data_IF_532983347885
#
_entry.id   IF_532983347885
#
_cell.length_a   1.000
_cell.length_b   1.000
_cell.length_c   1.000
_cell.angle_alpha   90.00
_cell.angle_beta   90.00
_cell.angle_gamma   90.00
#
_symmetry.space_group_name_H-M   'P 1'
#
loop_
_entity.id
_entity.type
_entity.pdbx_description
1 polymer ?
#
# COMPACT_ATOMS: atom_id res chain seq x y z
N UNK A 1 -22.98 1.99 -23.99
CA UNK A 1 -21.88 2.34 -23.78
C UNK A 1 -21.52 1.22 -23.07
N UNK A 2 -20.00 1.11 -23.00
CA UNK A 2 -18.69 0.10 -22.84
C UNK A 2 -18.62 0.40 -21.36
N UNK A 3 -18.03 2.68 -21.46
CA UNK A 3 -18.27 2.77 -20.05
C UNK A 3 -19.33 3.37 -19.30
N UNK A 4 -20.26 2.73 -19.27
CA UNK A 4 -21.04 2.97 -18.53
C UNK A 4 -20.92 2.67 -17.07
N UNK A 5 -20.28 3.49 -16.55
CA UNK A 5 -19.88 3.26 -14.87
C UNK A 5 -20.75 2.81 -13.66
N UNK A 6 -21.83 3.30 -13.96
CA UNK A 6 -23.39 2.59 -12.97
C UNK A 6 -23.43 1.17 -13.15
N UNK A 7 -23.60 0.61 -14.58
CA UNK A 7 -23.72 -0.54 -15.03
C UNK A 7 -22.65 -1.59 -14.38
N UNK A 8 -21.46 -0.95 -15.09
CA UNK A 8 -19.79 -1.58 -14.46
C UNK A 8 -20.17 -1.69 -12.31
N UNK A 9 -20.42 -0.94 -12.03
CA UNK A 9 -20.33 -1.16 -10.17
C UNK A 9 -21.61 -1.77 -10.15
N UNK A 10 -22.77 -1.93 -11.10
CA UNK A 10 -23.45 -2.97 -10.10
C UNK A 10 -23.04 -3.98 -10.69
N UNK A 11 -22.58 -4.41 -11.90
CA UNK A 11 -21.88 -6.04 -12.22
C UNK A 11 -20.94 -6.14 -11.44
N UNK A 12 -19.84 -5.44 -11.23
CA UNK A 12 -18.90 -5.86 -9.84
C UNK A 12 -19.34 -6.01 -8.46
N UNK A 13 -20.54 -5.82 -8.12
CA UNK A 13 -21.33 -5.65 -7.21
C UNK A 13 -21.74 -7.23 -7.09
N UNK A 14 -22.72 -7.57 -7.95
CA UNK A 14 -23.69 -8.83 -8.18
C UNK A 14 -22.06 -9.62 -8.73
N UNK A 15 -21.01 -9.70 -8.84
CA UNK A 15 -20.26 -10.43 -9.31
C UNK A 15 -19.22 -10.84 -7.57
N UNK A 16 -19.70 -10.66 -6.81
CA UNK A 16 -19.14 -10.57 -5.43
C UNK A 16 -19.62 -12.02 -4.88
N UNK A 17 -20.77 -12.05 -5.37
CA UNK A 17 -21.63 -13.40 -5.12
C UNK A 17 -21.62 -14.40 -5.70
N UNK A 18 -20.80 -14.39 -6.85
CA UNK A 18 -21.09 -15.54 -7.83
C UNK A 18 -19.70 -16.77 -7.44
N UNK A 19 -19.99 -18.04 -7.74
CA UNK A 19 -19.23 -18.71 -8.12
C UNK A 19 -17.87 -18.49 -8.92
N UNK A 20 -16.38 -18.59 -8.26
CA UNK A 20 -15.16 -18.02 -9.23
C UNK A 20 -15.32 -18.62 -11.01
N UNK A 21 -15.94 -19.16 -11.05
CA UNK A 21 -15.86 -20.09 -12.72
C UNK A 21 -16.60 -19.18 -13.51
N UNK A 22 -18.48 -18.52 -13.01
CA UNK A 22 -19.05 -17.11 -13.57
C UNK A 22 -18.32 -15.80 -12.99
N UNK A 23 -18.11 -15.69 -12.28
CA UNK A 23 -17.38 -14.47 -11.56
C UNK A 23 -16.01 -14.04 -12.63
N UNK A 24 -15.31 -14.93 -12.55
CA UNK A 24 -13.86 -14.49 -13.45
C UNK A 24 -14.05 -13.91 -14.97
N UNK A 25 -15.03 -14.71 -15.56
CA UNK A 25 -15.49 -13.72 -17.09
C UNK A 25 -15.73 -12.90 -16.90
N UNK A 26 -16.84 -11.95 -16.00
CA UNK A 26 -17.45 -10.61 -15.78
C UNK A 26 -15.79 -10.12 -15.10
N UNK A 27 -15.04 -10.30 -14.54
CA UNK A 27 -14.36 -9.47 -13.68
C UNK A 27 -13.32 -9.53 -15.09
N UNK A 28 -12.83 -10.26 -15.94
CA UNK A 28 -11.96 -10.04 -17.19
C UNK A 28 -12.78 -8.97 -18.11
N UNK A 29 -13.98 -9.06 -18.55
CA UNK A 29 -14.75 -8.11 -19.52
C UNK A 29 -14.50 -6.67 -18.56
N UNK A 30 -14.63 -6.27 -17.83
CA UNK A 30 -14.73 -5.47 -16.88
C UNK A 30 -13.40 -4.75 -16.97
N UNK A 31 -12.10 -5.22 -16.41
CA UNK A 31 -11.01 -5.17 -16.80
C UNK A 31 -10.25 -4.61 -18.20
N UNK A 32 -10.81 -5.56 -19.15
CA UNK A 32 -10.28 -4.93 -20.25
C UNK A 32 -11.22 -3.35 -20.74
N UNK A 33 -11.98 -3.14 -19.75
CA UNK A 33 -12.75 -1.45 -20.23
C UNK A 33 -12.32 -0.71 -19.04
N UNK A 34 -11.90 -1.08 -18.00
CA UNK A 34 -11.30 -0.43 -16.91
C UNK A 34 -9.83 -1.47 -15.93
N UNK A 35 -8.61 -0.95 -16.88
CA UNK A 35 -7.21 -1.92 -16.88
C UNK A 35 -6.90 -1.15 -15.43
N UNK A 36 -6.85 0.13 -15.12
CA UNK A 36 -6.67 0.78 -13.56
C UNK A 36 -7.14 0.89 -12.84
N UNK A 37 -8.70 -0.19 -12.87
CA UNK A 37 -9.01 -0.27 -11.87
C UNK A 37 -8.85 -1.02 -10.39
N UNK A 38 -8.53 -0.70 -9.44
CA UNK A 38 -7.66 -0.79 -8.27
C UNK A 38 -9.24 -2.03 -8.24
N UNK A 39 -9.62 -1.37 -7.55
CA UNK A 39 -11.11 -2.36 -7.06
C UNK A 39 -11.34 -3.67 -7.21
N UNK A 40 -11.38 -3.42 -9.17
CA UNK A 40 -11.95 -4.50 -9.56
C UNK A 40 -10.78 -5.78 -9.61
N UNK A 41 -9.68 -5.33 -9.56
CA UNK A 41 -8.38 -6.14 -9.89
C UNK A 41 -8.50 -6.72 -8.39
N UNK A 42 -8.83 -6.23 -7.13
CA UNK A 42 -8.51 -6.63 -5.79
C UNK A 42 -9.94 -7.63 -5.80
N UNK A 43 -10.76 -7.48 -6.00
CA UNK A 43 -12.20 -8.27 -6.20
C UNK A 43 -12.05 -9.26 -6.83
N UNK A 44 -11.54 -9.57 -7.76
CA UNK A 44 -11.04 -10.53 -8.80
C UNK A 44 -9.97 -11.55 -8.11
N UNK A 45 -8.90 -10.89 -7.60
CA UNK A 45 -7.94 -11.82 -6.81
C UNK A 45 -7.99 -12.22 -5.87
N UNK A 46 -9.26 -11.52 -4.69
CA UNK A 46 -9.43 -12.03 -3.30
C UNK A 46 -10.71 -13.21 -3.68
N UNK A 47 -11.51 -13.23 -5.16
CA UNK A 47 -11.96 -14.85 -5.21
C UNK A 47 -11.59 -15.76 -5.47
N UNK A 48 -10.39 -15.61 -5.88
CA UNK A 48 -8.84 -16.92 -6.09
C UNK A 48 -8.62 -17.02 -4.91
N UNK A 49 -8.30 -16.10 -3.87
CA UNK A 49 -7.75 -16.70 -2.34
C UNK A 49 -8.88 -17.05 -1.49
N UNK A 50 -10.10 -17.05 -1.23
CA UNK A 50 -11.23 -17.74 -1.06
C UNK A 50 -10.87 -19.20 -1.48
N UNK A 51 -11.07 -19.18 -2.78
CA UNK A 51 -11.34 -20.66 -3.49
C UNK A 51 -9.60 -21.29 -2.94
N UNK A 52 -8.59 -20.56 -2.41
CA UNK A 52 -7.13 -21.35 -2.28
C UNK A 52 -6.61 -21.54 -3.92
N UNK A 53 -6.74 -20.73 -4.69
CA UNK A 53 -6.17 -21.41 -6.15
C UNK A 53 -5.08 -19.99 -5.98
N UNK A 54 -4.00 -20.59 -4.74
CA UNK A 54 -2.62 -19.56 -5.16
C UNK A 54 -1.92 -19.39 -6.31
N UNK A 55 -1.98 -20.26 -7.53
CA UNK A 55 -1.22 -19.93 -8.86
C UNK A 55 -1.96 -19.13 -9.58
N UNK A 56 -3.56 -18.82 -9.95
CA UNK A 56 -4.38 -18.00 -10.56
C UNK A 56 -3.96 -16.19 -9.80
N UNK A 57 -4.11 -16.54 -8.47
CA UNK A 57 -3.97 -15.40 -7.68
C UNK A 57 -2.41 -14.89 -8.03
N UNK A 58 -1.45 -15.30 -8.10
CA UNK A 58 -0.38 -15.00 -8.69
C UNK A 58 0.32 -14.79 -9.70
N UNK A 59 -0.75 -15.21 -11.33
CA UNK A 59 -0.80 -14.60 -11.98
C UNK A 59 -1.47 -13.65 -12.48
N UNK A 60 -2.97 -13.29 -11.78
CA UNK A 60 -3.17 -11.73 -11.53
C UNK A 60 -2.44 -10.65 -11.14
N UNK A 61 -1.88 -10.84 -9.61
CA UNK A 61 -0.85 -10.21 -9.44
C UNK A 61 0.23 -9.66 -9.69
N UNK A 62 0.56 -10.39 -11.38
CA UNK A 62 1.85 -10.32 -11.67
C UNK A 62 1.15 -9.51 -13.30
N UNK A 63 0.35 -8.93 -13.40
CA UNK A 63 -0.36 -8.42 -14.34
C UNK A 63 -1.31 -7.18 -13.97
N UNK A 64 -1.52 -6.53 -13.06
CA UNK A 64 -1.95 -5.79 -12.35
C UNK A 64 -1.40 -4.83 -11.41
N UNK A 65 0.07 -5.18 -10.64
CA UNK A 65 0.32 -4.74 -9.25
C UNK A 65 1.45 -3.43 -10.17
N UNK A 66 2.44 -3.91 -11.16
CA UNK A 66 2.96 -2.64 -11.65
C UNK A 66 2.31 -1.94 -12.80
N UNK A 67 0.86 -2.22 -13.60
CA UNK A 67 0.29 -1.45 -14.06
C UNK A 67 -0.89 -0.90 -13.31
N UNK A 68 -1.60 -0.73 -12.16
CA UNK A 68 -2.17 -0.27 -10.91
C UNK A 68 -1.53 0.11 -9.79
N UNK A 69 -0.46 0.35 -9.58
CA UNK A 69 0.25 1.14 -8.14
C UNK A 69 -0.77 1.55 -7.36
N UNK A 70 -1.70 1.07 -7.00
CA UNK A 70 -2.99 1.23 -6.03
C UNK A 70 -2.81 0.77 -4.50
N UNK A 71 -2.39 1.54 -3.54
CA UNK A 71 -1.85 1.13 -1.98
C UNK A 71 -2.39 -0.35 -1.58
N UNK A 72 -4.09 -0.20 -1.82
CA UNK A 72 -4.98 -1.44 -1.53
C UNK A 72 -4.94 -2.80 -2.22
N UNK A 73 -4.36 -2.55 -3.54
CA UNK A 73 -3.88 -4.08 -4.30
C UNK A 73 -2.82 -4.23 -3.98
N UNK A 74 -2.04 -3.55 -3.58
CA UNK A 74 -0.45 -3.77 -2.90
C UNK A 74 -0.44 -4.59 -1.41
N UNK A 75 -1.48 -4.02 -0.74
CA UNK A 75 -1.97 -4.41 0.78
C UNK A 75 -2.53 -5.83 0.81
N UNK A 76 -3.16 -6.03 -0.49
CA UNK A 76 -3.79 -7.23 -0.73
C UNK A 76 -3.51 -8.43 -1.42
N UNK A 77 -1.89 -8.08 -2.09
CA UNK A 77 -0.99 -8.92 -2.32
C UNK A 77 0.34 -8.86 -1.07
N UNK A 78 0.36 -8.04 -0.17
CA UNK A 78 1.18 -8.72 1.05
C UNK A 78 0.63 -9.53 2.31
N UNK A 79 -0.64 -9.42 2.15
CA UNK A 79 -1.91 -9.94 2.85
C UNK A 79 -1.81 -11.75 2.36
N UNK A 80 -1.51 -11.54 0.87
CA UNK A 80 -1.72 -13.12 0.21
C UNK A 80 -0.49 -13.74 0.49
N UNK A 81 1.22 -12.95 0.18
CA UNK A 81 2.36 -13.39 0.20
C UNK A 81 2.25 -13.97 1.81
N UNK A 82 2.17 -13.18 2.87
CA UNK A 82 2.15 -13.42 4.25
C UNK A 82 1.59 -14.97 4.80
N UNK A 83 0.33 -15.17 4.31
CA UNK A 83 -0.73 -16.63 4.02
C UNK A 83 0.24 -17.64 3.61
N UNK A 84 0.70 -17.08 2.37
CA UNK A 84 1.31 -18.09 1.78
C UNK A 84 2.80 -18.93 2.33
N UNK A 85 3.09 -17.71 2.62
CA UNK A 85 4.74 -18.25 3.65
C UNK A 85 4.66 -18.49 4.90
N UNK A 86 3.21 -18.71 5.68
CA UNK A 86 3.02 -18.27 7.15
C UNK A 86 3.40 -19.92 7.46
N UNK A 87 3.76 -20.77 6.76
CA UNK A 87 3.96 -22.18 7.12
C UNK A 87 5.51 -23.06 6.63
N UNK A 88 6.66 -21.55 5.66
CA UNK A 88 7.35 -21.98 5.27
C UNK A 88 8.61 -21.81 6.54
N UNK A 89 8.27 -21.43 7.39
CA UNK A 89 9.31 -21.08 8.50
C UNK A 89 10.56 -19.93 8.31
N UNK A 90 11.58 -20.33 8.13
CA UNK A 90 12.62 -19.02 7.41
C UNK A 90 12.62 -18.67 6.29
N UNK A 91 12.36 -19.48 6.12
CA UNK A 91 12.45 -19.40 4.03
C UNK A 91 11.33 -18.06 3.90
N UNK A 92 10.52 -18.32 4.39
CA UNK A 92 8.98 -17.82 4.20
C UNK A 92 8.89 -16.63 4.82
N UNK A 93 10.33 -16.57 5.92
CA UNK A 93 9.78 -15.11 6.63
C UNK A 93 11.00 -14.07 5.96
N UNK A 94 12.11 -14.92 5.33
CA UNK A 94 12.91 -14.08 4.11
C UNK A 94 11.92 -13.43 3.17
N UNK A 95 11.32 -14.60 2.66
CA UNK A 95 10.44 -13.53 1.36
C UNK A 95 9.66 -13.01 1.37
N UNK A 96 8.86 -13.29 2.81
CA UNK A 96 8.13 -12.21 2.95
C UNK A 96 8.25 -10.40 3.45
N UNK A 97 9.67 -10.68 3.97
CA UNK A 97 10.96 -9.31 3.72
C UNK A 97 10.80 -8.57 2.33
N UNK A 98 11.29 -9.32 1.66
CA UNK A 98 11.44 -9.45 0.02
C UNK A 98 10.39 -8.62 0.12
N UNK A 99 9.22 -9.35 0.18
CA UNK A 99 7.71 -8.54 -0.50
C UNK A 99 7.46 -7.48 0.32
N UNK A 100 7.42 -6.99 1.61
CA UNK A 100 7.55 -6.05 2.07
C UNK A 100 8.77 -4.83 1.54
N UNK A 101 10.06 -4.86 0.85
CA UNK A 101 10.82 -4.36 0.56
C UNK A 101 10.57 -3.88 -0.96
N UNK A 102 9.88 -4.78 -1.53
CA UNK A 102 9.47 -4.66 -3.11
C UNK A 102 8.23 -3.60 -3.42
N UNK A 103 7.05 -4.39 -2.50
CA UNK A 103 5.97 -2.88 -2.41
C UNK A 103 6.46 -1.80 -1.62
N UNK A 104 7.15 -1.75 -0.60
CA UNK A 104 7.58 0.19 -0.73
C UNK A 104 8.72 0.57 -1.18
N UNK A 105 9.24 -0.19 -2.44
CA UNK A 105 9.98 0.71 -3.70
C UNK A 105 9.10 1.65 -4.55
N UNK A 106 7.54 0.73 -4.70
CA UNK A 106 6.63 1.40 -5.29
C UNK A 106 5.47 1.64 -5.10
N UNK A 107 5.12 1.81 -3.72
CA UNK A 107 4.21 2.26 -3.18
C UNK A 107 4.58 2.86 -1.61
N UNK A 108 5.69 2.75 -1.27
CA UNK A 108 6.29 3.33 -0.06
C UNK A 108 6.52 4.87 0.23
N UNK A 109 6.27 6.02 -1.30
CA UNK A 109 5.70 7.15 -1.11
C UNK A 109 4.45 7.59 -1.14
N UNK A 110 3.57 6.77 -1.32
CA UNK A 110 2.36 6.92 -1.11
C UNK A 110 1.80 7.77 0.13
N UNK A 111 0.54 8.60 -0.06
CA UNK A 111 0.25 9.34 1.57
C UNK A 111 -0.53 8.08 2.00
N UNK A 112 -1.12 7.09 1.85
CA UNK A 112 -1.27 6.26 2.35
C UNK A 112 -1.52 5.05 2.78
N UNK A 113 0.55 5.51 2.56
CA UNK A 113 1.32 4.00 2.87
C UNK A 113 1.84 3.62 4.22
N UNK A 114 1.54 4.65 5.25
CA UNK A 114 1.60 4.64 6.80
C UNK A 114 1.67 3.31 7.07
N UNK A 115 0.46 2.76 7.17
CA UNK A 115 0.12 1.74 7.60
C UNK A 115 0.73 0.29 7.43
N UNK A 116 1.36 -0.11 5.96
CA UNK A 116 2.38 -0.37 5.58
C UNK A 116 3.57 -0.70 6.12
N UNK A 117 3.92 0.70 6.09
CA UNK A 117 5.04 0.75 7.24
C UNK A 117 5.57 0.19 8.75
N UNK A 118 3.84 0.63 9.29
CA UNK A 118 3.70 0.04 10.48
C UNK A 118 3.90 -1.39 10.81
N UNK A 119 3.14 -1.55 9.51
CA UNK A 119 3.17 -3.15 9.35
C UNK A 119 4.41 -4.34 9.09
N UNK A 120 5.22 -3.50 8.35
CA UNK A 120 6.41 -3.88 7.89
C UNK A 120 7.22 -4.00 9.21
N UNK A 121 7.04 -2.90 9.96
CA UNK A 121 7.88 -2.69 11.55
C UNK A 121 8.00 -3.90 12.41
N UNK A 122 6.27 -4.16 12.20
CA UNK A 122 5.88 -5.08 13.23
C UNK A 122 5.69 -6.59 12.65
N UNK A 123 6.11 -6.71 11.28
CA UNK A 123 6.78 -7.89 11.04
C UNK A 123 7.73 -8.04 11.26
N UNK A 124 8.76 -7.02 11.36
CA UNK A 124 9.85 -7.10 11.18
C UNK A 124 10.70 -7.56 12.80
N UNK A 125 9.64 -6.83 14.31
CA UNK A 125 9.51 -7.17 15.30
C UNK A 125 9.43 -8.62 15.78
N UNK A 126 8.15 -9.02 14.80
CA UNK A 126 7.82 -10.84 14.97
C UNK A 126 8.44 -11.68 14.76
N UNK A 127 9.58 -11.56 14.54
CA UNK A 127 10.85 -12.36 13.55
C UNK A 127 11.11 -13.22 14.63
N UNK A 128 11.84 -14.18 14.37
CA UNK A 128 12.08 -15.21 15.85
C UNK A 128 13.64 -14.79 16.06
N UNK A 129 14.51 -14.80 16.96
CA UNK A 129 15.84 -14.59 17.08
C UNK A 129 16.37 -15.22 18.08
N UNK A 130 17.09 -15.86 17.88
CA UNK A 130 18.00 -17.29 18.52
C UNK A 130 19.39 -16.97 18.93
N UNK A 131 19.70 -15.90 18.69
CA UNK A 131 21.68 -15.20 19.48
C UNK A 131 21.60 -13.75 19.35
N UNK A 132 22.20 -12.86 20.41
CA UNK A 132 22.34 -11.78 20.63
C UNK A 132 22.67 -10.86 18.88
N UNK A 133 23.36 -11.76 18.26
CA UNK A 133 24.07 -10.65 16.86
C UNK A 133 23.04 -11.09 16.12
N UNK A 134 21.73 -11.54 15.85
CA UNK A 134 21.06 -11.95 15.34
C UNK A 134 19.57 -10.46 15.50
N UNK A 135 19.57 -10.33 17.26
CA UNK A 135 18.87 -9.20 17.66
C UNK A 135 19.52 -7.90 17.40
N UNK A 136 20.94 -8.26 17.73
CA UNK A 136 21.48 -6.46 16.91
C UNK A 136 20.95 -5.92 15.90
N UNK A 137 21.20 -7.43 15.06
CA UNK A 137 21.02 -7.31 13.43
C UNK A 137 19.76 -7.00 13.12
N UNK A 138 18.46 -7.54 13.95
CA UNK A 138 17.01 -6.83 13.60
C UNK A 138 16.69 -5.79 13.78
N UNK A 139 17.57 -5.41 15.42
CA UNK A 139 17.06 -4.24 15.76
C UNK A 139 17.92 -2.63 14.56
N UNK A 140 19.11 -3.45 13.98
CA UNK A 140 19.59 -2.22 12.84
C UNK A 140 18.60 -2.31 11.69
N UNK A 141 18.18 -3.35 11.39
CA UNK A 141 17.17 -3.21 10.16
C UNK A 141 16.13 -2.26 10.64
N UNK A 142 15.09 -2.35 11.68
CA UNK A 142 14.05 -1.76 12.33
C UNK A 142 14.36 -0.47 12.29
N UNK A 143 15.48 -0.26 12.78
CA UNK A 143 16.13 1.59 12.74
C UNK A 143 16.09 1.74 11.39
N UNK A 144 16.32 1.20 10.48
CA UNK A 144 17.28 1.54 9.16
C UNK A 144 15.00 1.76 8.39
N UNK A 145 14.33 1.02 8.82
CA UNK A 145 13.24 1.63 8.14
C UNK A 145 12.21 2.37 8.83
N UNK A 146 12.59 2.54 10.12
CA UNK A 146 11.57 3.52 10.70
C UNK A 146 12.32 4.83 10.37
N UNK A 147 13.80 5.08 9.70
CA UNK A 147 14.14 6.41 9.58
C UNK A 147 13.53 6.70 7.80
N UNK A 148 13.37 5.71 6.77
CA UNK A 148 13.22 6.02 6.05
C UNK A 148 11.35 6.25 6.01
N UNK A 149 10.58 5.39 7.15
CA UNK A 149 9.57 5.85 6.94
C UNK A 149 8.76 7.30 7.55
N UNK A 150 9.58 7.84 9.05
CA UNK A 150 9.37 9.12 9.12
C UNK A 150 9.98 10.17 7.97
N UNK A 151 10.03 9.77 7.44
CA UNK A 151 10.59 10.64 6.18
C UNK A 151 9.89 10.69 4.91
N UNK A 152 9.04 10.24 5.05
CA UNK A 152 7.69 9.97 3.84
C UNK A 152 6.44 11.16 4.50
N UNK A 153 6.33 12.10 3.90
CA UNK A 153 5.00 12.82 4.21
C UNK A 153 3.21 11.69 3.82
N UNK A 154 3.12 10.96 4.65
CA UNK A 154 1.61 10.08 4.76
C UNK A 154 1.10 10.58 6.08
N UNK A 155 -0.26 9.43 6.05
CA UNK A 155 -1.36 10.12 7.30
C UNK A 155 -0.63 9.50 8.28
N UNK A 156 0.28 8.85 8.68
CA UNK A 156 0.87 8.11 9.67
C UNK A 156 2.23 9.05 10.23
N UNK A 157 2.71 10.11 9.72
CA UNK A 157 3.87 10.41 9.60
C UNK A 157 3.95 10.56 11.39
N UNK A 158 3.26 11.38 12.19
CA UNK A 158 2.91 11.70 13.66
C UNK A 158 3.51 9.82 13.99
N UNK A 159 2.34 9.03 14.10
CA UNK A 159 2.31 7.74 14.81
C UNK A 159 4.04 7.17 14.77
N UNK A 160 4.37 7.14 13.08
CA UNK A 160 5.63 6.96 13.13
C UNK A 160 6.67 7.34 13.63
N UNK A 161 6.58 8.75 14.06
CA UNK A 161 7.69 9.46 14.79
C UNK A 161 7.46 9.18 16.34
N UNK A 162 6.49 9.19 16.46
CA UNK A 162 6.08 8.60 18.15
C UNK A 162 6.32 7.12 18.48
N UNK A 163 6.77 6.20 17.31
CA UNK A 163 7.08 4.91 17.28
C UNK A 163 8.69 4.65 17.66
N UNK A 164 8.69 5.82 16.28
CA UNK A 164 10.37 5.74 16.43
C UNK A 164 10.90 5.91 17.85
N UNK A 165 10.44 6.83 18.04
CA UNK A 165 11.13 7.82 19.73
C UNK A 165 10.86 6.71 20.82
N UNK A 166 10.16 6.21 20.97
CA UNK A 166 9.92 5.22 21.41
C UNK A 166 10.91 3.87 21.35
N UNK A 167 10.96 3.62 20.30
CA UNK A 167 12.01 2.13 20.07
C UNK A 167 13.19 2.90 20.30
N UNK A 168 14.15 3.99 19.94
CA UNK A 168 14.93 4.36 20.22
C UNK A 168 15.47 4.11 21.48
N UNK A 169 14.54 5.27 22.30
CA UNK A 169 14.65 5.18 24.04
C UNK A 169 14.98 3.62 24.85
N UNK A 170 13.87 2.76 23.97
CA UNK A 170 13.87 1.46 24.39
C UNK A 170 15.15 1.14 24.32
N UNK A 171 16.03 0.86 23.11
CA UNK A 171 17.13 0.41 22.61
C UNK A 171 18.06 1.19 23.86
N UNK A 172 18.67 2.68 23.55
CA UNK A 172 20.03 3.21 24.05
C UNK A 172 19.27 4.57 24.33
N UNK A 173 19.09 5.21 25.72
CA UNK A 173 18.38 6.56 25.83
C UNK A 173 19.66 7.82 25.42
N UNK A 174 20.71 6.86 25.66
CA UNK A 174 22.43 8.05 25.28
C UNK A 174 22.29 7.99 23.67
N UNK A 175 22.07 7.52 22.79
CA UNK A 175 21.76 6.95 21.73
C UNK A 175 21.13 7.52 21.22
N UNK A 176 19.63 8.06 21.73
CA UNK A 176 18.74 8.12 21.20
C UNK A 176 18.73 9.52 21.48
N UNK A 177 18.98 10.42 22.59
CA UNK A 177 19.50 11.46 22.38
C UNK A 177 19.90 12.28 20.73
N UNK A 178 20.81 11.66 20.36
CA UNK A 178 21.71 12.22 19.19
C UNK A 178 20.86 11.75 17.88
N UNK A 179 20.47 10.52 17.87
CA UNK A 179 19.47 10.08 16.75
C UNK A 179 18.28 10.79 16.60
N UNK A 180 17.30 11.26 17.75
CA UNK A 180 16.14 11.98 18.02
C UNK A 180 16.30 13.44 17.67
N UNK A 181 17.53 14.05 17.84
CA UNK A 181 18.11 15.45 17.58
C UNK A 181 18.17 15.65 15.97
N UNK A 182 18.77 14.82 15.34
CA UNK A 182 19.28 14.93 13.94
C UNK A 182 18.14 14.31 13.18
N UNK A 183 17.13 13.33 13.52
CA UNK A 183 15.88 12.98 12.67
C UNK A 183 14.59 14.34 12.93
N UNK A 184 14.63 14.98 14.06
CA UNK A 184 13.46 15.75 14.46
C UNK A 184 12.83 16.81 13.58
N UNK A 185 14.12 17.78 12.75
CA UNK A 185 13.83 18.41 11.68
C UNK A 185 13.32 18.00 10.12
N UNK A 186 13.69 16.62 9.80
CA UNK A 186 13.23 15.87 8.79
C UNK A 186 12.12 15.43 9.05
N UNK A 187 11.29 15.16 9.84
CA UNK A 187 10.14 14.38 10.31
C UNK A 187 9.02 16.08 10.48
N UNK A 188 9.76 16.55 10.98
CA UNK A 188 8.92 18.11 11.22
C UNK A 188 8.79 18.73 9.33
N UNK A 189 9.79 18.62 8.48
CA UNK A 189 9.09 18.93 7.60
C UNK A 189 8.11 17.42 6.35
N UNK A 190 8.44 16.44 6.47
CA UNK A 190 7.59 15.17 5.89
C UNK A 190 6.37 15.33 6.47
N UNK A 191 6.43 15.93 7.89
CA UNK A 191 5.08 15.84 8.24
C UNK A 191 4.30 17.41 7.98
N UNK A 192 4.60 18.24 7.83
CA UNK A 192 4.73 19.91 7.14
C UNK A 192 4.22 19.10 5.52
N UNK A 193 4.92 19.16 4.53
CA UNK A 193 4.33 18.33 3.05
C UNK A 193 3.34 17.67 3.44
N UNK A 194 2.93 16.92 4.36
CA UNK A 194 2.04 15.95 4.58
C UNK A 194 0.72 16.57 5.14
N UNK A 195 0.35 17.63 5.81
CA UNK A 195 -0.47 18.62 5.90
C UNK A 195 -0.86 19.39 4.75
N UNK A 196 0.43 20.11 3.40
CA UNK A 196 -0.24 21.10 2.56
C UNK A 196 -0.81 19.48 1.68
N UNK A 197 0.02 18.90 1.29
CA UNK A 197 -0.54 17.60 0.51
C UNK A 197 -1.83 17.29 0.82
N UNK A 198 -2.29 17.02 1.98
CA UNK A 198 -3.42 16.40 1.99
C UNK A 198 -5.04 17.49 1.98
N UNK A 199 -4.77 18.86 2.03
CA UNK A 199 -5.53 20.11 1.29
C UNK A 199 -5.75 19.84 -0.73
N UNK A 200 -4.84 18.53 -0.89
CA UNK A 200 -5.11 18.45 -2.12
C UNK A 200 -6.11 16.69 -2.65
N UNK A 201 -5.34 16.29 -2.05
CA UNK A 201 -5.76 14.62 -2.02
C UNK A 201 -7.32 14.81 -1.35
N UNK A 202 -7.81 15.59 -0.39
CA UNK A 202 -8.95 15.16 -0.21
C UNK A 202 -10.27 15.49 -1.12
N UNK A 203 -9.91 16.51 -1.83
CA UNK A 203 -10.84 16.58 -3.33
C UNK A 203 -10.58 15.31 -4.21
N UNK A 204 -10.06 14.35 -4.49
CA UNK A 204 -9.96 14.05 -5.25
C UNK A 204 -10.83 12.70 -5.24
N UNK A 205 -11.32 11.71 -5.84
CA UNK A 205 -11.59 10.28 -6.12
C UNK A 205 -11.23 9.42 -6.38
N UNK A 206 -10.57 9.07 -5.59
CA UNK A 206 -9.16 7.66 -5.76
C UNK A 206 -10.34 6.84 -6.35
N UNK A 207 -11.52 6.76 -6.85
CA UNK A 207 -12.09 5.34 -6.59
C UNK A 207 -13.04 5.71 -8.35
N UNK A 208 -12.49 6.92 -8.63
CA UNK A 208 -13.31 7.57 -10.22
C UNK A 208 -12.48 6.18 -11.17
N UNK A 209 -13.71 5.24 -11.75
CA UNK A 209 -13.30 4.64 -12.82
C UNK A 209 -12.47 5.58 -14.23
N UNK A 210 -11.87 5.22 -15.10
CA UNK A 210 -11.08 5.89 -16.39
C UNK A 210 -11.93 5.46 -17.45
N UNK A 211 -12.87 6.78 -17.47
CA UNK A 211 -13.35 7.10 -18.99
C UNK A 211 -12.84 7.65 -19.62
N UNK A 212 -13.70 7.84 -21.20
CA UNK A 212 -13.37 9.07 -21.86
C UNK A 212 -14.19 10.09 -21.47
N UNK A 213 -13.76 11.50 -21.99
CA UNK A 213 -14.60 12.63 -21.56
C UNK A 213 -15.77 12.76 -21.26
N UNK A 214 -16.85 12.79 -20.96
CA UNK A 214 -18.62 12.98 -21.03
C UNK A 214 -18.60 14.50 -21.24
N UNK A 215 -17.54 15.42 -20.48
CA UNK A 215 -17.83 16.61 -20.32
C UNK A 215 -18.98 17.20 -19.51
N UNK A 216 -18.83 15.83 -17.86
CA UNK A 216 -19.92 15.86 -17.13
C UNK A 216 -18.99 17.05 -15.80
N UNK A 217 -20.11 17.78 -14.87
CA UNK A 217 -19.34 18.62 -14.03
C UNK A 217 -18.75 18.14 -13.35
N UNK A 218 -19.01 16.61 -12.78
CA UNK A 218 -18.01 16.02 -11.60
C UNK A 218 -16.51 15.65 -12.18
N UNK A 219 -16.23 14.90 -13.85
CA UNK A 219 -15.14 15.21 -14.28
C UNK A 219 -13.86 16.14 -14.17
N UNK A 220 -14.73 17.32 -14.82
CA UNK A 220 -14.27 18.55 -14.92
C UNK A 220 -13.64 18.81 -13.49
N UNK A 221 -14.65 18.77 -12.76
CA UNK A 221 -13.85 18.93 -10.64
C UNK A 221 -12.84 18.10 -10.49
N UNK A 222 -12.82 16.65 -11.13
CA UNK A 222 -11.74 16.12 -10.87
C UNK A 222 -10.28 16.40 -11.70
N UNK A 223 -10.70 16.68 -12.68
CA UNK A 223 -9.46 17.28 -13.36
C UNK A 223 -9.49 18.28 -12.89
N UNK A 224 -9.85 19.02 -12.34
CA UNK A 224 -9.15 20.56 -11.61
C UNK A 224 -8.45 19.99 -10.77
N UNK A 225 -8.86 18.99 -9.71
CA UNK A 225 -8.20 18.56 -8.56
C UNK A 225 -6.86 17.76 -8.59
N UNK A 226 -6.83 17.30 -9.89
CA UNK A 226 -5.96 16.47 -10.00
C UNK A 226 -5.21 17.66 -10.99
N UNK A 227 -5.27 18.23 -11.38
CA UNK A 227 -4.16 19.67 -11.96
C UNK A 227 -3.45 20.35 -10.85
N UNK A 228 -4.65 20.64 -9.90
CA UNK A 228 -4.13 21.18 -8.61
C UNK A 228 -2.65 21.01 -8.10
N UNK A 229 -3.12 19.02 -7.58
CA UNK A 229 -2.11 18.39 -6.75
C UNK A 229 -0.94 18.65 -8.04
N UNK A 230 -1.09 17.94 -8.85
CA UNK A 230 0.59 17.50 -10.08
C UNK A 230 0.97 19.24 -9.54
N UNK A 231 0.40 20.41 -9.85
CA UNK A 231 1.31 21.57 -9.47
C UNK A 231 1.88 21.84 -8.41
N UNK A 232 1.35 20.87 -7.66
CA UNK A 232 1.94 21.25 -6.37
C UNK A 232 2.90 20.67 -5.69
N UNK A 233 2.97 19.45 -6.56
CA UNK A 233 4.48 18.49 -6.41
C UNK A 233 5.43 18.24 -8.34
N UNK A 234 5.32 19.84 -8.74
CA UNK A 234 6.11 20.07 -9.43
C UNK A 234 7.66 21.23 -8.75
#
# INVERSE_FOLDING_TARGET
>A
DIYNVEAAEILAHETLNLPIGEAAPIYEKLLATFPTAAKYWKQYVESYIVTNDEETAKQIFSRCLLTCPHINLWRCYINFIKKVNSKRGSEGLEETKKAFDFMLNYVGNDVASGPVWMEYIAFLKSMPVMTPQEESHRMTTIRKVYQKAILVPTSHVEQLWKDYDNFENSVSRTLAKGLLSEYQPKFNSAKAVYRERKKYIDDIDWGMLATPSTGSYKEEQQCLAWKRLLTFEK
#
